data_IF_360306706967
#
_entry.id   IF_360306706967
#
_cell.length_a   1.000
_cell.length_b   1.000
_cell.length_c   1.000
_cell.angle_alpha   90.00
_cell.angle_beta   90.00
_cell.angle_gamma   90.00
#
_symmetry.space_group_name_H-M   'P 1'
#
loop_
_entity.id
_entity.type
_entity.pdbx_description
1 polymer ?
#
# COMPACT_ATOMS: atom_id res chain seq x y z
N UNK A 1 18.27 13.31 -4.43
CA UNK A 1 19.38 12.73 -3.04
C UNK A 1 18.45 11.40 -2.72
N UNK A 2 18.62 10.15 -2.12
CA UNK A 2 17.70 9.20 -1.44
C UNK A 2 17.31 9.83 -0.15
N UNK A 3 15.86 9.86 0.07
CA UNK A 3 15.51 9.93 1.21
C UNK A 3 15.67 8.90 2.43
N UNK A 4 15.63 9.42 2.92
CA UNK A 4 15.92 8.52 4.63
C UNK A 4 14.93 8.19 4.93
N UNK A 5 14.11 7.49 5.61
CA UNK A 5 12.77 7.29 6.24
C UNK A 5 13.34 6.92 7.82
N UNK A 6 12.23 7.71 8.83
CA UNK A 6 12.50 8.15 10.33
C UNK A 6 12.06 6.23 10.25
N UNK A 7 10.78 5.63 9.54
CA UNK A 7 10.60 4.34 9.73
C UNK A 7 9.77 3.74 9.02
N UNK A 8 9.29 2.55 8.92
CA UNK A 8 8.91 2.06 7.49
C UNK A 8 7.37 2.17 7.26
N UNK A 9 6.81 2.61 7.83
CA UNK A 9 5.08 2.93 7.56
C UNK A 9 5.84 4.75 6.32
N UNK A 10 6.87 5.42 6.64
CA UNK A 10 7.34 6.47 5.91
C UNK A 10 7.58 6.22 4.34
N UNK A 11 7.59 4.90 4.21
CA UNK A 11 7.96 4.08 2.69
C UNK A 11 6.52 3.67 2.18
N UNK A 12 5.43 3.59 2.98
CA UNK A 12 4.04 3.15 1.90
C UNK A 12 3.97 4.37 1.34
N UNK A 13 3.21 3.46 0.25
CA UNK A 13 3.23 4.49 -0.37
C UNK A 13 4.06 5.19 -1.73
N UNK A 14 3.85 6.07 -2.62
CA UNK A 14 4.29 6.67 -3.79
C UNK A 14 4.86 5.25 -4.64
N UNK A 15 4.44 4.01 -4.91
CA UNK A 15 4.81 3.62 -5.71
C UNK A 15 4.95 3.45 -7.28
N UNK A 16 5.33 2.53 -7.97
CA UNK A 16 5.58 3.19 -9.09
C UNK A 16 4.15 2.89 -10.06
N UNK A 17 4.09 3.53 -11.06
CA UNK A 17 3.41 3.80 -12.35
C UNK A 17 4.45 2.86 -13.36
N UNK A 18 4.11 1.89 -13.99
CA UNK A 18 4.24 0.98 -15.06
C UNK A 18 4.28 0.97 -16.25
N UNK A 19 4.15 1.27 -17.65
CA UNK A 19 3.30 1.37 -19.09
C UNK A 19 3.64 -0.08 -19.35
N UNK A 20 2.46 -0.53 -19.57
CA UNK A 20 2.13 -2.22 -20.30
C UNK A 20 2.18 -1.88 -21.84
N UNK A 21 3.75 -2.30 -22.28
CA UNK A 21 3.61 -2.33 -23.41
C UNK A 21 3.69 -3.15 -24.15
N UNK A 22 3.80 -4.21 -24.58
CA UNK A 22 3.32 -5.31 -25.09
C UNK A 22 2.34 -5.80 -25.47
N UNK A 23 1.87 -6.51 -23.85
CA UNK A 23 0.58 -6.69 -24.39
C UNK A 23 -0.94 -6.09 -24.60
N UNK A 24 -0.42 -4.27 -24.34
CA UNK A 24 -1.35 -3.50 -24.92
C UNK A 24 -1.02 -3.50 -26.75
N UNK A 25 0.26 -3.93 -27.08
CA UNK A 25 0.36 -3.57 -28.81
C UNK A 25 -0.21 -5.41 -29.20
N UNK A 26 -0.33 -6.18 -28.59
CA UNK A 26 -0.80 -7.65 -29.14
C UNK A 26 -2.21 -7.15 -28.79
N UNK A 27 -3.03 -7.10 -28.28
CA UNK A 27 -4.72 -6.95 -28.03
C UNK A 27 -5.01 -5.94 -28.73
N UNK A 28 -3.93 -4.82 -29.77
CA UNK A 28 -4.36 -3.88 -30.27
C UNK A 28 -5.31 -2.20 -29.20
N UNK A 29 -4.67 -2.31 -28.05
CA UNK A 29 -5.32 -1.52 -27.04
C UNK A 29 -5.12 -0.12 -27.88
N UNK A 30 -6.85 0.10 -27.85
CA UNK A 30 -6.40 2.37 -28.16
C UNK A 30 -6.36 3.01 -27.06
N UNK A 31 -5.54 2.82 -25.94
CA UNK A 31 -5.12 3.50 -25.22
C UNK A 31 -3.94 3.19 -23.98
N UNK A 32 -3.44 4.50 -23.81
CA UNK A 32 -2.46 4.39 -22.84
C UNK A 32 -2.35 3.44 -21.22
N UNK A 33 -2.07 1.88 -21.56
CA UNK A 33 -2.53 1.34 -20.33
C UNK A 33 -1.45 1.47 -19.08
N UNK A 34 -1.39 2.04 -17.86
CA UNK A 34 -0.65 2.10 -16.99
C UNK A 34 -0.73 0.77 -15.72
N UNK A 35 -0.05 0.30 -14.61
CA UNK A 35 0.31 -0.65 -14.40
C UNK A 35 0.29 0.18 -12.69
N UNK A 36 -0.21 -0.08 -11.73
CA UNK A 36 -0.30 1.10 -10.26
C UNK A 36 0.61 -0.53 -9.57
N UNK A 37 2.03 -0.55 -9.33
CA UNK A 37 2.49 -1.70 -8.55
C UNK A 37 2.50 -1.22 -7.12
N UNK A 38 1.53 -1.70 -6.54
CA UNK A 38 1.51 -1.45 -5.18
C UNK A 38 2.14 -2.65 -4.17
N UNK A 39 2.56 -3.66 -5.08
CA UNK A 39 3.79 -4.82 -4.34
C UNK A 39 4.37 -3.89 -3.78
N UNK A 40 5.17 -2.86 -4.36
CA UNK A 40 6.12 -2.37 -3.68
C UNK A 40 6.19 -1.17 -2.37
N UNK A 41 5.00 -1.71 -1.74
CA UNK A 41 4.59 -0.98 -0.75
C UNK A 41 5.67 -2.10 0.83
N UNK A 42 6.14 -1.48 1.84
CA UNK A 42 7.03 -2.75 2.27
C UNK A 42 6.07 -3.92 2.95
N UNK A 43 5.16 -4.39 3.08
CA UNK A 43 4.48 -5.31 3.51
C UNK A 43 3.78 -5.71 1.88
N UNK A 44 4.58 -5.73 0.72
CA UNK A 44 4.14 -5.93 -0.51
C UNK A 44 2.90 -6.41 -0.86
N UNK A 45 1.88 -5.25 -0.29
CA UNK A 45 0.99 -5.07 -0.79
C UNK A 45 0.07 -3.55 -0.66
N UNK A 46 -0.95 -3.46 -1.68
CA UNK A 46 -1.46 -2.17 -1.38
C UNK A 46 -2.71 -2.22 -0.26
N UNK A 47 -2.48 -3.22 1.11
CA UNK A 47 -3.34 -3.53 2.10
C UNK A 47 -2.62 -2.44 2.94
N UNK A 48 -1.01 -2.22 2.64
CA UNK A 48 -0.18 -1.54 3.46
C UNK A 48 -0.87 0.05 3.89
N UNK A 49 -1.40 0.58 2.96
CA UNK A 49 -2.27 2.02 2.77
C UNK A 49 -3.33 2.08 3.87
N UNK A 50 -4.23 1.10 3.96
CA UNK A 50 -5.33 0.89 4.48
C UNK A 50 -4.78 0.25 6.14
N UNK A 51 -4.03 -0.61 6.09
CA UNK A 51 -3.68 -0.61 7.83
C UNK A 51 -2.75 0.33 8.16
N UNK A 52 -2.03 1.16 7.66
CA UNK A 52 -1.76 2.54 8.35
C UNK A 52 -2.70 3.74 8.31
N UNK A 53 -3.00 3.87 7.39
CA UNK A 53 -4.72 4.59 7.37
C UNK A 53 -5.74 4.87 8.71
N UNK A 54 -5.92 2.98 8.85
CA UNK A 54 -6.98 2.80 9.77
C UNK A 54 -6.35 3.21 11.57
N UNK A 55 -5.13 2.38 11.81
CA UNK A 55 -4.55 2.47 12.93
C UNK A 55 -4.08 4.47 13.09
N UNK A 56 -3.43 4.86 12.24
CA UNK A 56 -3.70 6.63 12.23
C UNK A 56 -4.71 6.87 12.80
N UNK A 57 -5.87 7.06 12.17
CA UNK A 57 -7.13 7.31 12.52
C UNK A 57 -7.39 6.84 13.60
N UNK A 58 -7.31 5.93 14.19
CA UNK A 58 -7.85 5.05 15.74
C UNK A 58 -7.10 5.41 16.80
N UNK A 59 -5.79 5.92 16.48
CA UNK A 59 -5.00 6.93 17.51
C UNK A 59 -5.37 8.48 17.36
N UNK A 60 -5.80 8.75 16.56
CA UNK A 60 -5.59 10.21 16.61
C UNK A 60 -7.12 10.60 17.30
N UNK A 61 -7.86 9.67 17.23
CA UNK A 61 -9.46 9.62 17.66
C UNK A 61 -9.24 8.98 19.21
N UNK A 62 -7.90 8.91 19.69
CA UNK A 62 -7.84 8.47 21.08
C UNK A 62 -8.60 6.78 21.15
N UNK A 63 -9.29 6.04 20.40
CA UNK A 63 -9.42 4.52 20.59
C UNK A 63 -8.32 3.57 20.61
N UNK A 64 -7.21 3.82 20.14
CA UNK A 64 -5.92 2.97 20.87
C UNK A 64 -4.89 3.62 21.40
N UNK A 65 -4.67 2.11 22.19
CA UNK A 65 -3.68 2.63 23.55
C UNK A 65 -2.75 1.37 23.39
N UNK A 66 -1.62 1.92 24.62
CA UNK A 66 -0.72 0.59 25.09
C UNK A 66 -1.70 -0.88 24.92
N UNK A 67 -2.63 -1.16 25.91
CA UNK A 67 -2.36 -2.23 25.91
C UNK A 67 -4.06 -2.96 25.23
N UNK A 68 -3.87 -2.19 23.80
CA UNK A 68 -4.67 -2.26 22.66
C UNK A 68 -5.19 -3.57 22.32
N UNK A 69 -5.63 -4.34 21.78
CA UNK A 69 -5.85 -6.08 21.01
C UNK A 69 -6.21 -5.28 19.42
N UNK A 70 -5.53 -5.57 18.35
CA UNK A 70 -6.26 -5.24 17.38
C UNK A 70 -6.73 -6.36 16.71
N UNK A 71 -7.68 -6.73 16.79
CA UNK A 71 -8.57 -8.08 15.92
C UNK A 71 -9.10 -7.89 14.17
N UNK A 72 -8.27 -7.89 13.63
CA UNK A 72 -8.54 -7.98 12.27
C UNK A 72 -9.12 -9.71 11.67
N UNK A 73 -10.58 -9.39 10.95
CA UNK A 73 -10.78 -10.71 10.69
C UNK A 73 -10.52 -11.10 9.05
N UNK A 74 -8.91 -10.83 8.63
CA UNK A 74 -8.94 -11.41 7.44
C UNK A 74 -7.92 -12.87 7.07
N UNK A 75 -8.28 -13.46 5.69
CA UNK A 75 -7.45 -14.45 5.27
C UNK A 75 -6.44 -14.14 4.66
N UNK A 76 -5.76 -12.52 4.58
CA UNK A 76 -4.59 -12.49 3.67
C UNK A 76 -4.38 -10.67 4.37
N UNK A 77 -3.51 -10.20 3.33
CA UNK A 77 -2.69 -9.23 3.16
C UNK A 77 -3.03 -8.01 4.24
N UNK A 78 -4.33 -7.87 4.79
CA UNK A 78 -4.65 -6.83 5.87
C UNK A 78 -3.98 -6.92 7.20
N UNK A 79 -4.13 -8.44 7.22
CA UNK A 79 -3.26 -8.79 8.65
C UNK A 79 -1.67 -9.37 8.36
N UNK A 80 -1.25 -9.14 7.61
CA UNK A 80 0.18 -8.59 7.28
C UNK A 80 0.51 -6.93 7.48
#
# INVERSE_FOLDING_TARGET
MARIANNITELIGNTPLVRLNRLAETEGALAEILLKLEFFNPASSVKDRIGLSMIEAAEAAGKLGPDTVILEPTSGNTGI
#
